data_IF_430689312766
#
_entry.id   IF_430689312766
#
_cell.length_a   1.000
_cell.length_b   1.000
_cell.length_c   1.000
_cell.angle_alpha   90.00
_cell.angle_beta   90.00
_cell.angle_gamma   90.00
#
_symmetry.space_group_name_H-M   'P 1'
#
loop_
_entity.id
_entity.type
_entity.pdbx_description
1 polymer ?
#
# COMPACT_ATOMS: atom_id res chain seq x y z
N UNK A 1 2.42 -13.92 -15.24
CA UNK A 1 1.18 -12.84 -14.80
C UNK A 1 0.71 -12.12 -13.66
N UNK A 2 0.85 -11.26 -13.62
CA UNK A 2 0.91 -10.29 -12.40
C UNK A 2 -0.73 -10.04 -12.66
N UNK A 3 -1.65 -10.99 -11.39
CA UNK A 3 -2.68 -10.97 -11.00
C UNK A 3 -2.78 -9.19 -10.74
N UNK A 4 -3.50 -8.74 -11.61
CA UNK A 4 -3.94 -7.28 -11.18
C UNK A 4 -5.39 -6.97 -10.97
N UNK A 5 -6.02 -6.44 -10.36
CA UNK A 5 -7.32 -6.10 -10.46
C UNK A 5 -7.52 -4.45 -9.59
N UNK A 6 -8.11 -3.52 -10.12
CA UNK A 6 -8.24 -2.18 -9.94
C UNK A 6 -10.03 -2.60 -9.73
N UNK A 7 -10.70 -1.90 -8.48
CA UNK A 7 -11.64 -1.61 -7.89
C UNK A 7 -12.25 -0.52 -7.26
N UNK A 8 -13.22 -0.37 -7.32
CA UNK A 8 -13.72 1.04 -6.12
C UNK A 8 -13.61 0.59 -4.96
N UNK A 9 -13.70 1.67 -4.25
CA UNK A 9 -13.58 1.46 -2.40
C UNK A 9 -14.88 0.78 -1.82
N UNK A 10 -16.08 1.52 -2.53
CA UNK A 10 -17.24 0.71 -2.65
C UNK A 10 -17.39 -0.66 -2.67
N UNK A 11 -16.55 -1.39 -4.13
CA UNK A 11 -17.00 -2.71 -4.38
C UNK A 11 -15.65 -3.44 -3.38
N UNK A 12 -14.70 -3.00 -3.01
CA UNK A 12 -13.69 -3.41 -1.95
C UNK A 12 -14.54 -3.94 -0.18
N UNK A 13 -15.48 -3.14 -0.29
CA UNK A 13 -16.12 -2.74 1.22
C UNK A 13 -17.25 -3.83 0.93
N UNK A 14 -18.20 -3.75 0.02
CA UNK A 14 -18.81 -5.00 -0.33
C UNK A 14 -18.67 -6.59 -0.66
N UNK A 15 -17.20 -6.21 -1.47
CA UNK A 15 -15.96 -7.46 -1.68
C UNK A 15 -15.95 -8.37 0.10
N UNK A 16 -15.59 -7.33 1.34
CA UNK A 16 -15.12 -7.68 2.52
C UNK A 16 -16.66 -8.82 2.98
N UNK A 17 -17.64 -7.70 2.55
CA UNK A 17 -19.04 -8.50 3.35
C UNK A 17 -18.86 -10.02 2.43
N UNK A 18 -19.05 -10.07 1.18
CA UNK A 18 -19.35 -11.48 0.53
C UNK A 18 -18.03 -12.06 1.17
N UNK A 19 -17.05 -11.85 1.77
CA UNK A 19 -16.04 -12.54 2.08
C UNK A 19 -16.04 -12.78 3.34
N UNK A 20 -16.83 -12.30 4.34
CA UNK A 20 -17.62 -12.26 5.40
C UNK A 20 -16.15 -12.00 6.34
N UNK A 21 -15.63 -11.15 5.92
CA UNK A 21 -14.54 -10.62 6.77
C UNK A 21 -15.11 -9.79 8.05
N UNK A 22 -14.35 -9.91 9.14
CA UNK A 22 -14.61 -9.19 10.36
C UNK A 22 -14.52 -7.85 10.37
N UNK A 23 -13.72 -7.35 9.55
CA UNK A 23 -13.51 -6.09 9.65
C UNK A 23 -12.55 -5.40 8.25
N UNK A 24 -12.38 -4.04 7.90
CA UNK A 24 -11.96 -3.51 7.48
C UNK A 24 -10.83 -2.50 7.59
N UNK A 25 -9.43 -2.60 6.98
CA UNK A 25 -8.75 -1.13 7.05
C UNK A 25 -9.28 -0.12 7.18
N UNK A 26 -9.24 0.72 8.25
CA UNK A 26 -9.67 2.15 8.14
C UNK A 26 -9.00 3.21 7.48
N UNK A 27 -8.04 2.67 6.87
CA UNK A 27 -7.30 3.57 5.65
C UNK A 27 -8.47 3.19 4.09
N UNK A 28 -8.93 2.22 3.98
CA UNK A 28 -10.05 1.85 3.11
C UNK A 28 -11.10 2.03 3.52
N UNK A 29 -11.98 2.07 4.80
CA UNK A 29 -12.94 2.49 5.08
C UNK A 29 -13.39 4.19 5.02
N UNK A 30 -12.59 4.76 4.95
CA UNK A 30 -12.83 6.46 5.46
C UNK A 30 -12.91 6.83 3.73
N UNK A 31 -12.88 5.78 2.74
CA UNK A 31 -12.94 6.29 1.02
C UNK A 31 -14.07 5.51 0.64
N UNK A 32 -14.77 4.87 1.33
CA UNK A 32 -16.00 4.11 1.05
C UNK A 32 -16.83 5.31 0.90
N UNK A 33 -17.90 4.94 0.16
CA UNK A 33 -18.97 6.54 -0.26
C UNK A 33 -20.27 6.13 1.46
N UNK A 34 -21.16 7.03 1.08
CA UNK A 34 -22.39 6.96 1.77
C UNK A 34 -23.31 5.80 1.78
N UNK A 35 -22.82 4.81 2.71
CA UNK A 35 -23.24 3.31 2.97
C UNK A 35 -24.62 3.83 3.87
N UNK A 36 -24.79 4.78 5.00
CA UNK A 36 -26.16 4.86 5.65
C UNK A 36 -26.77 5.42 5.34
N UNK A 37 -26.94 6.58 4.18
CA UNK A 37 -28.24 6.75 3.72
C UNK A 37 -29.35 5.67 2.77
N UNK A 38 -28.62 4.77 2.05
CA UNK A 38 -29.37 3.43 1.29
C UNK A 38 -28.24 2.62 1.23
N UNK A 39 -28.47 1.42 2.08
CA UNK A 39 -27.61 0.62 2.01
C UNK A 39 -27.76 -0.30 0.79
N UNK A 40 -28.58 -0.72 0.22
CA UNK A 40 -29.34 -1.46 -0.53
C UNK A 40 -28.95 -0.99 -1.89
N UNK A 41 -29.09 0.60 -1.99
CA UNK A 41 -28.54 0.86 -3.69
C UNK A 41 -27.11 0.60 -3.82
N UNK A 42 -26.50 1.36 -2.26
CA UNK A 42 -24.77 1.13 -1.78
C UNK A 42 -24.56 0.13 -2.75
N UNK A 43 -25.07 -1.23 -1.94
CA UNK A 43 -24.52 -2.86 -2.56
C UNK A 43 -24.94 -3.50 -3.89
N UNK A 44 -26.19 -2.83 -4.21
CA UNK A 44 -26.81 -2.85 -5.64
C UNK A 44 -24.94 -2.40 -6.76
N UNK A 45 -24.98 -0.98 -6.57
CA UNK A 45 -24.23 -0.30 -7.10
C UNK A 45 -22.57 -0.69 -7.12
N UNK A 46 -22.15 -1.51 -6.11
CA UNK A 46 -21.31 -2.00 -5.89
C UNK A 46 -20.93 -3.63 -6.60
N UNK A 47 -21.89 -4.65 -6.55
CA UNK A 47 -22.32 -5.99 -6.97
C UNK A 47 -22.18 -5.41 -8.33
N UNK A 48 -22.94 -4.57 -9.25
CA UNK A 48 -22.89 -4.23 -10.48
C UNK A 48 -21.70 -3.90 -11.05
N UNK A 49 -20.70 -2.84 -10.11
CA UNK A 49 -19.45 -2.73 -10.77
C UNK A 49 -18.39 -3.93 -10.82
N UNK A 50 -18.72 -4.78 -9.81
CA UNK A 50 -17.95 -5.91 -9.54
C UNK A 50 -18.05 -7.13 -11.07
N UNK A 51 -19.30 -7.23 -11.27
CA UNK A 51 -20.43 -8.06 -12.53
C UNK A 51 -19.82 -7.03 -13.30
N UNK A 52 -19.47 -5.77 -13.82
CA UNK A 52 -19.41 -5.38 -14.97
C UNK A 52 -17.81 -5.83 -15.21
N UNK A 53 -17.10 -5.70 -14.08
CA UNK A 53 -16.00 -6.07 -14.47
C UNK A 53 -15.39 -8.01 -14.40
N UNK A 54 -16.44 -8.17 -14.30
CA UNK A 54 -16.62 -9.65 -14.75
C UNK A 54 -15.83 -10.63 -13.06
N UNK A 55 -15.49 -9.96 -12.50
CA UNK A 55 -14.93 -10.30 -10.91
C UNK A 55 -16.11 -10.64 -9.86
N UNK A 56 -17.22 -10.74 -9.97
CA UNK A 56 -18.49 -10.91 -9.43
C UNK A 56 -19.24 -12.25 -10.85
N UNK A 57 -19.60 -12.75 -10.93
CA UNK A 57 -20.96 -13.62 -11.63
C UNK A 57 -21.95 -14.26 -10.62
N UNK A 58 -23.19 -14.17 -11.18
CA UNK A 58 -24.53 -14.66 -10.51
C UNK A 58 -24.89 -15.70 -11.50
N UNK A 59 -25.26 -17.05 -10.72
CA UNK A 59 -25.73 -17.93 -11.37
C UNK A 59 -27.25 -18.43 -11.92
N UNK A 60 -27.94 -19.35 -12.16
CA UNK A 60 -28.90 -19.65 -12.72
C UNK A 60 -29.89 -19.64 -11.52
N UNK A 61 -29.19 -19.95 -9.96
CA UNK A 61 -30.06 -19.88 -8.17
C UNK A 61 -29.82 -18.61 -8.08
N UNK A 62 -29.52 -17.54 -8.46
CA UNK A 62 -29.11 -16.17 -7.83
C UNK A 62 -27.92 -16.30 -7.02
N UNK A 63 -27.16 -17.44 -6.91
CA UNK A 63 -25.94 -17.66 -6.28
C UNK A 63 -25.07 -16.48 -7.10
N UNK A 64 -24.40 -15.94 -5.82
CA UNK A 64 -23.15 -15.12 -6.43
C UNK A 64 -21.96 -15.99 -6.15
N UNK A 65 -21.20 -15.88 -6.98
CA UNK A 65 -20.04 -16.31 -7.26
C UNK A 65 -18.61 -15.67 -7.77
N UNK A 66 -17.49 -15.31 -6.71
CA UNK A 66 -16.90 -14.81 -6.88
C UNK A 66 -15.75 -14.76 -7.81
N UNK A 67 -15.11 -14.46 -8.69
CA UNK A 67 -13.74 -14.83 -9.09
C UNK A 67 -12.35 -15.37 -8.33
N UNK A 68 -11.81 -16.35 -8.71
CA UNK A 68 -10.92 -16.77 -7.75
C UNK A 68 -9.68 -16.34 -7.66
N UNK A 69 -9.29 -15.48 -8.74
CA UNK A 69 -7.85 -14.38 -8.86
C UNK A 69 -8.26 -13.36 -7.66
N UNK A 70 -9.49 -12.56 -7.94
CA UNK A 70 -9.81 -11.77 -7.24
C UNK A 70 -10.11 -12.27 -5.57
N UNK A 71 -10.67 -13.27 -5.35
CA UNK A 71 -10.76 -13.85 -3.41
C UNK A 71 -9.19 -14.01 -3.74
N UNK A 72 -8.39 -14.40 -3.96
CA UNK A 72 -6.99 -15.25 -3.49
C UNK A 72 -6.53 -13.95 -3.65
N UNK A 73 -6.39 -12.41 -4.46
CA UNK A 73 -5.92 -11.41 -4.04
C UNK A 73 -6.46 -10.68 -2.99
N UNK A 74 -7.62 -10.40 -2.57
CA UNK A 74 -8.27 -9.85 -1.53
C UNK A 74 -7.92 -10.68 -0.09
N UNK A 75 -7.93 -12.16 -0.12
CA UNK A 75 -7.64 -12.80 1.41
C UNK A 75 -6.86 -12.09 2.23
N UNK A 76 -5.22 -11.72 1.40
CA UNK A 76 -4.47 -11.08 3.22
C UNK A 76 -5.23 -9.75 3.72
N UNK A 77 -5.70 -9.06 2.78
CA UNK A 77 -6.12 -7.75 2.91
C UNK A 77 -7.46 -8.10 4.33
N UNK A 78 -7.92 -8.74 4.39
CA UNK A 78 -9.36 -9.23 5.39
C UNK A 78 -9.08 -10.58 6.35
N UNK A 79 -8.13 -11.28 6.22
CA UNK A 79 -7.55 -12.21 6.82
C UNK A 79 -6.35 -11.81 7.17
N UNK A 80 -5.68 -11.46 6.50
CA UNK A 80 -4.20 -11.20 6.98
C UNK A 80 -3.85 -10.53 8.63
N UNK A 81 -2.74 -10.30 9.58
CA UNK A 81 -2.89 -10.11 10.96
C UNK A 81 -1.09 -9.22 10.75
N UNK A 82 -0.86 -9.19 9.72
CA UNK A 82 0.69 -8.05 9.44
C UNK A 82 0.02 -7.52 8.73
N UNK A 83 0.66 -5.87 8.08
CA UNK A 83 0.99 -5.24 7.85
C UNK A 83 1.90 -4.51 7.44
N UNK A 84 2.74 -4.03 6.43
CA UNK A 84 3.64 -2.91 5.89
C UNK A 84 3.20 -1.82 5.16
N UNK A 85 3.32 -0.73 5.03
CA UNK A 85 3.16 0.62 4.10
C UNK A 85 4.34 1.09 3.85
N UNK A 86 4.56 1.69 2.10
CA UNK A 86 5.45 2.73 2.16
C UNK A 86 4.52 4.15 1.55
N UNK A 87 4.54 5.35 2.39
CA UNK A 87 4.04 6.38 1.95
C UNK A 87 5.33 7.37 1.37
N UNK A 88 5.29 7.13 -0.16
CA UNK A 88 6.07 7.88 -1.34
C UNK A 88 5.69 8.99 -1.63
N UNK A 89 6.51 10.40 -1.06
CA UNK A 89 6.58 11.48 -1.67
C UNK A 89 7.09 11.96 -2.78
N UNK A 90 7.10 12.44 -4.01
CA UNK A 90 7.73 13.24 -4.93
C UNK A 90 7.51 14.79 -5.16
N UNK A 91 8.79 15.02 -5.09
CA UNK A 91 8.60 16.32 -5.13
C UNK A 91 9.25 17.10 -6.28
N UNK A 92 8.91 17.71 -7.33
CA UNK A 92 8.66 17.95 -8.64
C UNK A 92 8.18 19.55 -9.12
N UNK A 93 7.84 19.78 -10.56
CA UNK A 93 6.97 20.43 -10.76
C UNK A 93 5.71 20.63 -9.94
N UNK A 94 5.17 19.42 -9.86
CA UNK A 94 3.99 19.14 -9.00
C UNK A 94 4.36 18.03 -7.67
N UNK A 95 4.10 18.16 -6.28
CA UNK A 95 3.93 17.11 -5.46
C UNK A 95 3.24 15.89 -5.77
N UNK A 96 3.88 14.67 -6.05
CA UNK A 96 3.34 13.48 -6.14
C UNK A 96 3.07 12.25 -4.72
N UNK A 97 1.82 11.79 -4.33
CA UNK A 97 1.79 11.28 -3.16
C UNK A 97 1.77 9.70 -3.55
N UNK A 98 2.53 9.20 -3.28
CA UNK A 98 1.54 7.11 -3.28
C UNK A 98 2.12 6.89 -2.39
N UNK A 99 0.47 5.77 -1.67
CA UNK A 99 0.77 5.17 -0.67
C UNK A 99 0.36 3.33 -1.30
N UNK A 100 1.32 2.88 -0.83
CA UNK A 100 1.42 1.26 -1.38
C UNK A 100 1.27 0.74 0.46
N UNK A 101 0.14 -0.40 0.93
CA UNK A 101 0.14 -1.58 1.75
C UNK A 101 0.63 -2.47 1.05
N UNK A 102 0.92 -3.45 2.15
CA UNK A 102 1.09 -4.44 2.18
C UNK A 102 0.43 -5.34 2.72
N UNK A 103 -0.23 -6.42 2.56
CA UNK A 103 -0.87 -6.95 3.63
C UNK A 103 -0.35 -8.97 3.25
N UNK A 104 -0.38 -9.51 4.55
CA UNK A 104 0.26 -10.96 4.51
C UNK A 104 -0.22 -11.78 4.96
N UNK A 105 -0.63 -12.61 4.56
CA UNK A 105 -1.72 -13.76 4.56
C UNK A 105 -0.77 -15.27 4.39
N UNK A 106 -0.44 -16.18 5.40
CA UNK A 106 0.41 -17.22 5.21
C UNK A 106 1.74 -16.40 4.44
N UNK A 107 1.23 -17.49 3.45
CA UNK A 107 2.70 -17.21 2.24
C UNK A 107 2.46 -16.01 0.95
N UNK A 108 1.14 -15.71 1.35
CA UNK A 108 0.60 -14.56 0.15
C UNK A 108 0.88 -13.27 0.55
N UNK A 109 1.19 -12.63 -0.52
CA UNK A 109 1.17 -10.91 -0.01
C UNK A 109 0.48 -10.46 -0.98
N UNK A 110 -0.42 -9.53 -0.74
CA UNK A 110 -1.23 -8.54 -1.50
C UNK A 110 -0.07 -6.97 -1.70
N UNK A 111 -0.01 -6.65 -2.31
CA UNK A 111 -0.09 -4.95 -2.50
C UNK A 111 -0.87 -4.16 -2.71
N UNK A 112 -1.85 -3.16 -1.77
CA UNK A 112 -2.39 -2.21 -2.40
C UNK A 112 -2.09 -0.95 -2.86
N UNK A 113 -2.47 -0.39 -4.01
CA UNK A 113 -1.72 1.04 -4.10
C UNK A 113 -3.37 1.62 -4.59
N UNK A 114 -3.41 2.81 -3.56
CA UNK A 114 -4.29 3.94 -3.32
C UNK A 114 -4.09 4.80 -4.18
N UNK A 115 -5.40 4.88 -5.07
CA UNK A 115 -5.50 5.87 -6.48
C UNK A 115 -6.73 6.74 -6.09
N UNK A 116 -7.05 7.65 -7.10
CA UNK A 116 -8.34 8.16 -6.84
C UNK A 116 -9.61 7.86 -7.31
N UNK A 117 -10.29 7.89 -6.06
CA UNK A 117 -11.56 6.54 -6.29
C UNK A 117 -11.52 5.48 -6.05
N UNK A 118 -10.40 4.36 -6.37
CA UNK A 118 -10.25 3.17 -6.54
C UNK A 118 -8.76 2.43 -5.52
N UNK A 119 -8.68 1.57 -5.65
CA UNK A 119 -7.68 0.59 -5.43
C UNK A 119 -7.09 -0.32 -6.44
N UNK A 120 -5.92 -0.31 -6.63
CA UNK A 120 -5.20 -1.52 -7.36
C UNK A 120 -4.88 -2.58 -6.23
N UNK A 121 -5.17 -3.44 -7.01
CA UNK A 121 -4.44 -4.64 -5.38
C UNK A 121 -3.79 -5.99 -6.02
N UNK A 122 -2.77 -6.02 -6.11
CA UNK A 122 -1.86 -7.14 -7.26
C UNK A 122 -0.84 -7.73 -6.15
N UNK A 123 -0.96 -9.56 -6.63
CA UNK A 123 -0.23 -10.38 -5.61
C UNK A 123 1.19 -9.83 -6.04
N UNK A 124 2.07 -9.93 -4.84
CA UNK A 124 3.58 -8.92 -4.27
C UNK A 124 4.50 -10.17 -4.39
N UNK A 125 5.86 -10.18 -4.81
CA UNK A 125 6.35 -10.92 -4.95
C UNK A 125 7.55 -10.68 -4.39
N UNK A 126 8.14 -9.67 -4.41
CA UNK A 126 9.40 -8.59 -4.25
C UNK A 126 9.32 -7.04 -4.03
N UNK A 127 10.28 -6.41 -3.21
CA UNK A 127 10.64 -5.03 -3.21
C UNK A 127 11.59 -4.65 -4.64
N UNK A 128 12.06 -5.24 -5.11
CA UNK A 128 13.03 -5.08 -5.89
C UNK A 128 12.41 -4.29 -6.93
N UNK A 129 11.61 -4.28 -7.60
CA UNK A 129 10.92 -3.44 -8.92
C UNK A 129 10.78 -2.12 -8.28
N UNK A 130 9.83 -2.13 -7.24
CA UNK A 130 9.69 -0.59 -6.57
C UNK A 130 10.87 0.27 -5.88
N UNK A 131 12.10 -0.66 -5.12
CA UNK A 131 13.43 -0.20 -5.32
C UNK A 131 13.57 0.70 -6.72
N UNK A 132 14.00 -0.18 -7.73
CA UNK A 132 14.40 0.32 -9.00
C UNK A 132 13.63 1.84 -9.41
N UNK A 133 12.68 2.20 -9.24
CA UNK A 133 11.60 2.99 -9.38
C UNK A 133 12.17 4.62 -8.83
N UNK A 134 11.79 3.34 -7.43
CA UNK A 134 12.01 4.92 -6.45
C UNK A 134 13.29 5.38 -6.32
N UNK A 135 14.63 4.41 -6.16
CA UNK A 135 15.98 5.18 -6.50
C UNK A 135 16.74 5.24 -7.67
N UNK A 136 15.66 5.32 -8.86
CA UNK A 136 16.41 5.65 -9.76
C UNK A 136 17.01 7.05 -10.11
N UNK A 137 18.31 7.09 -10.56
CA UNK A 137 19.33 8.12 -10.34
C UNK A 137 19.67 8.56 -9.46
N UNK A 138 19.70 7.90 -7.70
CA UNK A 138 19.86 7.98 -6.56
C UNK A 138 21.90 7.83 -6.18
N UNK A 139 22.21 8.76 -5.62
CA UNK A 139 23.44 8.28 -5.28
C UNK A 139 23.93 7.74 -3.80
N UNK A 140 25.15 7.69 -3.05
CA UNK A 140 25.86 7.63 -1.30
C UNK A 140 24.89 8.56 -1.23
N UNK A 141 24.52 9.52 0.01
CA UNK A 141 24.61 10.71 0.58
C UNK A 141 26.01 11.09 0.87
N UNK A 142 25.95 12.36 0.88
CA UNK A 142 27.57 12.97 1.57
C UNK A 142 27.78 12.61 2.95
N UNK A 143 29.34 12.55 3.15
CA UNK A 143 29.23 12.45 4.64
C UNK A 143 29.10 13.58 5.59
N UNK A 144 28.59 14.31 5.21
CA UNK A 144 28.11 15.52 6.22
C UNK A 144 26.48 15.07 7.11
N UNK A 145 26.62 15.07 7.93
CA UNK A 145 25.64 15.42 9.06
C UNK A 145 25.11 16.50 8.51
N UNK A 146 23.80 16.75 8.02
CA UNK A 146 22.96 17.74 7.43
C UNK A 146 22.22 18.06 9.60
N UNK A 147 22.72 19.17 9.93
CA UNK A 147 22.19 19.28 11.34
C UNK A 147 20.97 20.24 11.56
N UNK A 148 20.69 20.91 10.47
CA UNK A 148 19.77 21.84 10.46
C UNK A 148 18.76 20.93 9.45
N UNK A 149 17.40 21.11 10.30
CA UNK A 149 16.20 20.60 9.46
C UNK A 149 16.07 21.74 8.54
N UNK A 150 16.39 20.36 7.28
CA UNK A 150 15.71 20.21 6.37
C UNK A 150 14.57 20.35 5.78
N UNK A 151 13.58 21.79 5.33
CA UNK A 151 12.17 21.73 4.81
C UNK A 151 11.89 20.51 3.89
N UNK A 152 10.97 19.37 4.42
CA UNK A 152 10.49 18.60 3.35
C UNK A 152 10.34 19.31 2.28
N UNK A 153 9.90 20.10 1.54
CA UNK A 153 9.72 21.17 0.50
C UNK A 153 10.91 21.09 -0.33
N UNK A 154 12.31 20.90 0.34
CA UNK A 154 13.36 20.74 -0.53
C UNK A 154 14.17 19.36 -0.96
N UNK A 155 13.13 18.33 -0.16
CA UNK A 155 13.38 17.11 -0.45
C UNK A 155 12.92 16.88 -1.65
N UNK A 156 13.76 15.59 -2.76
CA UNK A 156 13.28 15.29 -4.18
C UNK A 156 12.29 14.03 -3.79
N UNK A 157 12.78 13.26 -2.76
CA UNK A 157 11.52 12.50 -2.30
C UNK A 157 11.60 12.15 -0.82
N UNK A 158 10.64 11.85 0.09
CA UNK A 158 10.33 11.64 1.36
C UNK A 158 9.39 10.17 0.85
N UNK A 159 10.42 8.97 1.93
CA UNK A 159 9.95 7.36 2.40
C UNK A 159 9.95 7.38 3.55
N UNK A 160 8.17 7.15 3.65
CA UNK A 160 8.07 6.41 5.25
C UNK A 160 7.59 4.96 5.56
N UNK A 161 8.70 4.35 5.85
CA UNK A 161 8.02 2.67 6.12
C UNK A 161 7.56 2.42 7.58
N UNK A 162 6.52 1.79 7.88
CA UNK A 162 6.05 1.16 8.81
C UNK A 162 5.22 -0.17 8.80
N UNK A 163 5.20 -0.74 9.37
CA UNK A 163 4.54 -2.14 9.69
C UNK A 163 4.24 -2.29 10.92
N UNK A 164 2.85 -3.23 11.04
CA UNK A 164 2.42 -3.66 12.07
C UNK A 164 2.14 -5.09 12.37
N UNK A 165 2.72 -5.77 13.21
CA UNK A 165 2.59 -7.10 13.58
C UNK A 165 1.88 -7.93 14.20
N UNK A 166 0.76 -8.15 13.68
CA UNK A 166 -0.32 -9.14 15.26
C UNK A 166 -0.46 -8.03 16.20
N UNK A 167 -1.40 -6.89 14.96
CA UNK A 167 -1.64 -5.77 15.43
C UNK A 167 -0.79 -4.71 16.49
N UNK A 168 0.42 -4.82 16.98
CA UNK A 168 1.60 -3.79 17.64
C UNK A 168 2.01 -3.34 16.18
N UNK A 169 1.77 -1.76 17.08
CA UNK A 169 2.91 -1.10 15.71
C UNK A 169 4.61 -1.04 15.81
N UNK A 170 5.39 -1.24 14.98
CA UNK A 170 6.66 -1.67 14.65
C UNK A 170 7.51 0.55 14.47
N UNK A 171 8.10 0.59 15.00
CA UNK A 171 8.81 1.57 14.84
C UNK A 171 8.95 2.27 13.52
N UNK A 172 8.53 3.78 13.34
CA UNK A 172 8.50 4.08 12.19
C UNK A 172 9.94 4.10 11.32
N UNK A 173 10.22 4.13 9.74
CA UNK A 173 11.54 4.10 9.51
C UNK A 173 11.49 5.38 8.04
N UNK A 174 11.87 6.30 8.40
CA UNK A 174 11.86 7.34 7.11
C UNK A 174 13.20 7.51 6.73
N UNK A 175 13.35 7.70 5.38
CA UNK A 175 14.48 8.03 4.40
C UNK A 175 14.05 9.19 3.41
N UNK A 176 14.78 9.72 2.93
CA UNK A 176 14.84 11.04 1.94
C UNK A 176 15.95 10.93 0.83
N UNK A 177 15.43 11.46 -0.08
CA UNK A 177 16.59 12.07 -1.42
C UNK A 177 16.77 13.36 -1.29
N UNK A 178 17.48 13.86 -1.02
CA UNK A 178 18.37 15.54 -1.29
C UNK A 178 19.69 15.86 -2.02
N UNK A 179 19.25 16.67 -2.69
CA UNK A 179 20.49 16.93 -3.83
C UNK A 179 20.68 15.05 -4.45
N UNK A 180 20.20 14.49 -5.08
CA UNK A 180 20.11 13.13 -5.71
C UNK A 180 21.24 12.26 -4.12
N UNK A 181 21.53 12.41 -3.24
CA UNK A 181 21.37 11.60 -1.76
C UNK A 181 20.58 10.59 -1.27
N UNK A 182 20.89 9.88 -0.88
CA UNK A 182 19.89 9.18 0.01
C UNK A 182 20.49 9.59 1.44
N UNK A 183 19.37 9.79 2.53
CA UNK A 183 19.74 9.83 3.75
C UNK A 183 18.69 9.53 4.52
N UNK A 184 19.01 8.78 6.05
CA UNK A 184 18.05 8.10 6.76
C UNK A 184 17.68 9.21 7.83
N UNK A 185 16.54 9.47 7.95
CA UNK A 185 15.87 10.39 8.84
C UNK A 185 15.72 10.47 10.37
N UNK A 186 17.01 10.21 11.48
CA UNK A 186 16.83 10.11 12.47
C UNK A 186 16.34 11.70 13.68
N UNK A 187 15.23 11.81 14.13
CA UNK A 187 14.80 12.80 14.68
C UNK A 187 14.86 13.99 13.56
N UNK A 188 15.54 15.34 14.47
CA UNK A 188 15.95 16.64 13.19
C UNK A 188 17.17 16.68 12.56
N UNK A 189 17.82 14.99 12.56
CA UNK A 189 18.77 15.01 11.54
C UNK A 189 18.65 14.28 10.21
N UNK A 190 20.12 14.11 9.19
CA UNK A 190 20.12 13.45 8.19
C UNK A 190 21.10 12.86 8.14
N UNK A 191 20.99 11.41 8.22
CA UNK A 191 21.94 10.66 8.15
C UNK A 191 22.42 9.99 6.63
N UNK A 192 23.58 10.53 6.19
CA UNK A 192 24.01 10.20 4.89
C UNK A 192 24.24 8.49 4.92
N UNK A 193 23.24 7.89 3.73
CA UNK A 193 23.01 6.22 3.70
C UNK A 193 23.76 6.19 2.45
N UNK A 194 24.00 4.52 1.92
CA UNK A 194 23.93 4.09 0.85
C UNK A 194 22.82 3.68 0.58
N UNK A 195 22.53 3.81 -0.81
CA UNK A 195 21.10 3.32 -1.08
C UNK A 195 20.54 2.03 -0.79
N UNK A 196 21.73 1.09 -0.75
CA UNK A 196 21.58 -0.43 -0.30
C UNK A 196 20.85 0.02 1.01
N UNK A 197 21.41 0.74 1.55
CA UNK A 197 20.90 0.40 3.26
C UNK A 197 19.05 0.81 3.44
N UNK A 198 18.38 1.52 2.48
CA UNK A 198 17.33 2.03 2.53
C UNK A 198 16.66 0.62 1.75
N UNK A 199 17.59 0.10 0.62
CA UNK A 199 16.90 -1.17 -0.01
C UNK A 199 16.76 -2.46 1.29
N UNK A 200 17.92 -2.84 2.19
CA UNK A 200 17.71 -3.67 3.38
C UNK A 200 16.72 -3.37 4.06
N UNK A 201 16.17 -2.52 4.66
CA UNK A 201 15.35 -1.59 6.17
C UNK A 201 14.32 -1.69 5.08
N UNK A 202 13.94 -1.44 3.96
CA UNK A 202 12.56 -1.37 2.71
C UNK A 202 12.12 -3.51 3.08
N UNK A 203 13.53 -4.00 2.60
CA UNK A 203 13.14 -5.28 2.41
C UNK A 203 12.62 -5.94 3.74
N UNK A 204 13.58 -5.68 4.77
CA UNK A 204 13.13 -6.24 6.23
C UNK A 204 11.80 -5.85 6.54
N UNK A 205 11.23 -4.54 6.09
CA UNK A 205 10.31 -3.87 6.94
C UNK A 205 8.79 -4.54 6.34
N UNK A 206 8.88 -4.05 4.64
CA UNK A 206 8.01 -3.70 3.60
C UNK A 206 7.61 -5.67 3.21
N UNK A 207 8.72 -6.65 3.32
CA UNK A 207 8.36 -8.07 3.34
C UNK A 207 8.67 -9.09 4.63
N UNK A 208 8.39 -7.87 5.57
CA UNK A 208 8.63 -8.44 7.31
C UNK A 208 9.42 -9.78 7.59
N UNK A 209 10.58 -9.73 6.78
CA UNK A 209 11.69 -10.20 6.70
C UNK A 209 12.78 -9.93 8.31
N UNK A 210 12.36 -10.94 9.18
CA UNK A 210 13.05 -10.80 10.50
C UNK A 210 12.92 -9.89 11.77
N UNK A 211 11.32 -9.42 11.69
CA UNK A 211 10.35 -9.15 12.33
C UNK A 211 9.82 -9.56 13.25
#
# INVERSE_FOLDING_TARGET
MQNTVEISYDALYYLAQLMQAEYMDYDYFKLVGDIETNYDLFAKQAAESLQNSGLLTEDFSGELELDETLRQIATPLFFGNAESSLDLLIQGETVSRSLYKFHFYQNQVTRATFLDGKVRLEAWDSFEELYADILRNTVAGSEEVLAAPIEPDKMDKIMILKCTNAGAPLPIVAFCVYNGGVYKMEGESLLAVAPETFRDEAIRILEMKGV
#
